data_IF_859745704717
#
_entry.id   IF_859745704717
#
_cell.length_a   1.000
_cell.length_b   1.000
_cell.length_c   1.000
_cell.angle_alpha   90.00
_cell.angle_beta   90.00
_cell.angle_gamma   90.00
#
_symmetry.space_group_name_H-M   'P 1'
#
loop_
_entity.id
_entity.type
_entity.pdbx_description
1 polymer ?
#
# COMPACT_ATOMS: atom_id res chain seq x y z
N UNK A 1 -7.00 -9.12 0.24
CA UNK A 1 -5.23 -8.24 0.89
C UNK A 1 -5.04 -7.06 0.68
N UNK A 2 -4.43 -5.85 1.37
CA UNK A 2 -4.29 -4.64 0.93
C UNK A 2 -3.34 -4.62 -0.27
N UNK A 3 -2.68 -5.10 -0.27
CA UNK A 3 -1.61 -4.81 -1.66
C UNK A 3 -1.92 -5.41 -2.68
N UNK A 4 -2.78 -6.21 -2.57
CA UNK A 4 -3.31 -7.26 -4.38
C UNK A 4 -4.52 -6.12 -4.81
N UNK A 5 -5.37 -5.97 -3.44
CA UNK A 5 -6.58 -4.73 -4.30
C UNK A 5 -5.99 -3.19 -4.54
N UNK A 6 -5.40 -3.01 -3.83
CA UNK A 6 -4.76 -1.75 -3.73
C UNK A 6 -3.50 -1.35 -4.90
N UNK A 7 -2.97 -2.45 -5.38
CA UNK A 7 -1.95 -2.27 -6.44
C UNK A 7 -2.46 -1.30 -7.70
N UNK A 8 -3.60 -1.44 -8.33
CA UNK A 8 -4.65 -1.07 -9.45
C UNK A 8 -4.82 0.55 -9.32
N UNK A 9 -5.41 0.84 -8.02
CA UNK A 9 -5.85 2.21 -7.69
C UNK A 9 -4.11 2.82 -7.16
N UNK A 10 -3.29 2.43 -6.34
CA UNK A 10 -2.25 3.30 -6.07
C UNK A 10 -1.03 3.23 -7.51
N UNK A 11 -1.47 2.60 -8.50
CA UNK A 11 -0.81 2.38 -9.56
C UNK A 11 -1.39 3.76 -10.69
N UNK A 12 -2.31 4.16 -10.48
CA UNK A 12 -3.62 5.24 -11.18
C UNK A 12 -2.85 6.46 -10.20
N UNK A 13 -2.56 6.61 -8.84
CA UNK A 13 -2.12 7.94 -8.14
C UNK A 13 -0.83 8.12 -8.71
N UNK A 14 0.36 7.11 -8.61
CA UNK A 14 1.38 7.02 -8.96
C UNK A 14 1.49 7.65 -10.46
N UNK A 15 0.80 7.26 -11.67
CA UNK A 15 0.88 8.07 -12.77
C UNK A 15 0.47 9.02 -12.90
N UNK A 16 -0.89 9.83 -12.20
CA UNK A 16 -1.73 10.98 -11.88
C UNK A 16 -0.12 12.17 -11.13
N UNK A 17 0.65 11.67 -9.92
CA UNK A 17 1.84 12.54 -9.62
C UNK A 17 2.73 12.57 -11.24
N UNK A 18 3.24 11.48 -11.16
CA UNK A 18 4.44 11.31 -12.61
C UNK A 18 3.94 12.63 -13.48
N UNK A 19 2.68 12.34 -14.34
CA UNK A 19 2.06 13.01 -15.02
C UNK A 19 2.35 14.66 -14.42
N UNK A 20 1.75 14.70 -13.79
CA UNK A 20 1.80 16.68 -12.82
C UNK A 20 3.24 16.85 -12.84
N UNK A 21 4.21 16.20 -12.71
CA UNK A 21 5.47 16.29 -12.15
C UNK A 21 6.58 16.00 -13.54
N UNK A 22 6.45 15.44 -14.65
CA UNK A 22 7.00 14.70 -15.57
C UNK A 22 8.49 13.48 -14.81
N UNK A 23 8.52 13.53 -14.08
CA UNK A 23 9.06 12.40 -13.40
C UNK A 23 8.53 11.58 -12.65
N UNK A 24 9.65 10.36 -12.50
CA UNK A 24 9.03 8.87 -11.92
C UNK A 24 9.40 9.40 -10.03
N UNK A 25 8.00 9.36 -9.10
CA UNK A 25 8.05 9.86 -8.34
C UNK A 25 8.63 8.58 -7.03
N UNK A 26 9.16 9.18 -6.02
CA UNK A 26 10.15 8.81 -5.20
C UNK A 26 8.82 8.31 -3.88
N UNK A 27 8.64 6.93 -3.73
CA UNK A 27 7.64 6.54 -2.64
C UNK A 27 8.05 6.44 -1.28
N UNK A 28 7.91 7.32 -0.31
CA UNK A 28 7.73 6.28 1.06
C UNK A 28 6.71 5.51 1.56
N UNK A 29 7.00 4.06 1.74
CA UNK A 29 6.39 3.15 2.19
C UNK A 29 6.03 3.05 4.01
N UNK A 30 5.45 3.60 4.67
CA UNK A 30 5.63 3.47 5.87
C UNK A 30 4.74 2.55 6.26
N UNK A 31 5.56 1.50 7.35
CA UNK A 31 5.28 0.06 7.80
C UNK A 31 5.11 -1.00 6.47
N UNK A 32 6.74 -0.46 5.49
CA UNK A 32 6.75 -1.50 4.50
C UNK A 32 7.13 -2.72 4.77
N UNK A 33 7.46 -3.42 6.28
CA UNK A 33 7.64 -4.29 6.17
C UNK A 33 8.98 -5.35 5.50
N UNK A 34 8.70 -6.60 4.95
CA UNK A 34 9.74 -7.25 3.62
C UNK A 34 9.46 -6.48 2.37
N UNK A 35 8.51 -4.78 1.71
CA UNK A 35 8.81 -4.37 0.93
C UNK A 35 7.74 -5.30 -0.20
N UNK A 36 6.82 -5.64 0.33
CA UNK A 36 5.53 -6.58 -0.60
C UNK A 36 5.04 -4.92 -0.96
N UNK A 37 4.87 -4.01 -0.93
CA UNK A 37 4.28 -3.14 -2.05
C UNK A 37 5.22 -2.55 -3.03
N UNK A 38 6.38 -2.34 -2.41
CA UNK A 38 7.39 -2.16 -3.55
C UNK A 38 7.67 -3.02 -4.65
N UNK A 39 7.58 -4.38 -4.22
CA UNK A 39 7.85 -5.80 -5.30
C UNK A 39 6.65 -5.34 -6.08
N UNK A 40 4.92 -5.49 -5.50
CA UNK A 40 4.35 -5.76 -7.09
C UNK A 40 4.13 -4.45 -7.21
N UNK A 41 4.55 -3.10 -7.04
CA UNK A 41 3.91 -2.06 -7.83
C UNK A 41 5.14 -1.56 -8.94
N UNK A 42 6.79 -2.60 -8.52
CA UNK A 42 7.88 -2.34 -9.02
C UNK A 42 8.05 -3.72 -10.33
N UNK A 43 7.09 -4.52 -10.08
CA UNK A 43 7.45 -5.95 -10.86
C UNK A 43 6.27 -6.19 -11.46
N UNK A 44 5.78 -6.98 -12.59
CA UNK A 44 4.71 -7.68 -13.13
C UNK A 44 4.71 -8.70 -11.88
N UNK A 45 4.76 -8.57 -11.03
CA UNK A 45 4.34 -9.57 -9.76
C UNK A 45 2.91 -9.33 -9.18
N UNK A 46 2.00 -10.67 -8.53
CA UNK A 46 0.75 -10.22 -7.57
C UNK A 46 1.13 -10.58 -6.00
N UNK A 47 0.57 -10.30 -5.45
CA UNK A 47 0.59 -10.77 -3.63
C UNK A 47 0.33 -12.41 -4.08
N UNK A 48 -0.61 -12.64 -4.75
CA UNK A 48 -0.73 -14.20 -4.50
C UNK A 48 0.25 -14.92 -5.03
N UNK A 49 0.86 -14.62 -6.34
CA UNK A 49 1.83 -15.02 -6.72
C UNK A 49 3.34 -15.14 -5.72
N UNK A 50 3.54 -14.23 -5.01
CA UNK A 50 4.34 -14.21 -3.98
C UNK A 50 4.38 -15.01 -3.25
N UNK A 51 2.89 -15.02 -2.18
CA UNK A 51 2.71 -15.91 -1.38
C UNK A 51 2.43 -17.59 -1.44
N UNK A 52 2.49 -17.63 -2.78
CA UNK A 52 2.40 -19.23 -3.29
C UNK A 52 3.72 -19.39 -3.32
N UNK A 53 4.68 -18.78 -3.71
CA UNK A 53 6.08 -18.81 -3.84
C UNK A 53 7.07 -18.84 -2.28
N UNK A 54 6.12 -18.13 -1.49
CA UNK A 54 6.93 -18.42 -0.09
C UNK A 54 5.59 -19.23 1.07
N UNK A 55 4.88 -19.87 0.71
CA UNK A 55 4.13 -20.97 1.04
C UNK A 55 4.75 -22.19 0.58
N UNK A 56 5.95 -22.60 -0.53
CA UNK A 56 6.63 -23.38 -0.89
C UNK A 56 7.19 -24.35 0.34
N UNK A 57 7.23 -25.53 0.55
CA UNK A 57 7.96 -26.65 1.82
C UNK A 57 9.72 -26.22 1.82
N UNK A 58 10.07 -26.13 0.31
CA UNK A 58 11.65 -25.73 -0.13
C UNK A 58 11.56 -24.77 0.98
N UNK A 59 10.46 -23.52 0.45
CA UNK A 59 10.93 -22.25 0.94
C UNK A 59 11.30 -21.61 2.32
N UNK A 60 10.76 -22.85 3.40
CA UNK A 60 10.87 -22.90 4.79
C UNK A 60 11.78 -23.51 5.43
N UNK A 61 12.56 -24.59 4.41
CA UNK A 61 13.76 -25.16 4.97
C UNK A 61 14.62 -24.45 4.62
N UNK A 62 14.71 -23.30 4.17
CA UNK A 62 16.02 -22.75 3.75
C UNK A 62 17.02 -21.34 4.93
N UNK A 63 18.02 -21.08 4.75
CA UNK A 63 18.34 -19.84 5.90
C UNK A 63 18.12 -19.00 4.94
N UNK A 64 17.95 -17.82 5.92
CA UNK A 64 17.66 -16.24 5.69
C UNK A 64 18.54 -16.24 4.85
N UNK A 65 19.87 -15.84 4.95
CA UNK A 65 20.65 -15.58 4.06
C UNK A 65 20.92 -16.94 2.62
N UNK A 66 20.36 -17.90 2.65
CA UNK A 66 20.00 -18.54 1.17
C UNK A 66 18.68 -17.65 0.70
N UNK A 67 17.97 -17.84 1.46
CA UNK A 67 16.73 -16.48 0.73
C UNK A 67 17.11 -15.47 0.93
N UNK A 68 17.90 -14.66 0.69
CA UNK A 68 17.98 -13.15 0.20
C UNK A 68 18.82 -13.62 -0.73
N UNK A 69 19.74 -14.36 -1.21
CA UNK A 69 20.46 -14.24 -2.30
C UNK A 69 19.76 -15.04 -3.21
N UNK A 70 18.73 -15.44 -3.41
CA UNK A 70 18.04 -16.33 -3.64
C UNK A 70 16.43 -15.34 -4.53
N UNK A 71 16.18 -14.67 -3.54
CA UNK A 71 15.28 -13.53 -3.82
C UNK A 71 16.21 -12.00 -4.45
N UNK A 72 17.53 -12.15 -4.50
CA UNK A 72 18.23 -11.03 -5.16
C UNK A 72 17.73 -11.46 -6.86
N UNK A 73 18.60 -12.59 -6.99
CA UNK A 73 18.22 -13.61 -8.24
C UNK A 73 16.52 -13.38 -8.94
N UNK A 74 15.67 -13.98 -8.17
CA UNK A 74 14.83 -13.81 -8.24
C UNK A 74 13.61 -12.02 -8.85
N UNK A 75 13.91 -11.14 -8.15
CA UNK A 75 13.51 -10.01 -7.98
C UNK A 75 14.54 -9.33 -9.25
N UNK A 76 15.60 -10.06 -9.61
CA UNK A 76 16.75 -9.41 -10.84
C UNK A 76 16.26 -9.71 -11.94
N UNK A 77 15.59 -11.09 -12.08
CA UNK A 77 15.15 -11.68 -13.19
C UNK A 77 13.80 -10.75 -13.97
N UNK A 78 13.14 -10.05 -12.61
CA UNK A 78 11.56 -9.25 -14.01
C UNK A 78 12.16 -8.20 -14.05
N UNK A 79 11.89 -7.78 -15.39
CA UNK A 79 11.52 -6.08 -15.51
C UNK A 79 10.91 -5.26 -14.71
N UNK A 80 11.98 -3.84 -14.01
CA UNK A 80 11.27 -3.02 -13.44
C UNK A 80 10.36 -2.11 -14.31
N UNK A 81 9.30 -2.47 -14.37
CA UNK A 81 7.94 -1.86 -15.10
C UNK A 81 7.42 -0.53 -13.98
N UNK A 82 8.10 -0.54 -12.90
CA UNK A 82 7.01 0.45 -11.89
C UNK A 82 7.38 1.96 -12.41
N UNK A 83 6.33 2.66 -11.91
CA UNK A 83 6.34 4.26 -11.94
C UNK A 83 6.70 4.93 -10.79
N UNK A 84 7.47 3.99 -9.76
CA UNK A 84 7.94 4.91 -8.55
C UNK A 84 9.20 4.23 -8.43
N UNK A 85 10.22 5.11 -7.65
CA UNK A 85 11.42 3.84 -6.54
C UNK A 85 10.49 4.25 -5.12
N UNK A 86 11.33 3.22 -4.84
CA UNK A 86 11.22 2.87 -3.06
C UNK A 86 11.82 3.33 -2.48
N UNK A 87 11.25 4.11 -1.43
CA UNK A 87 12.12 3.75 0.24
C UNK A 87 11.29 3.28 1.54
N UNK A 88 11.42 2.95 1.97
CA UNK A 88 11.34 1.81 3.01
C UNK A 88 11.28 2.56 4.59
N UNK A 89 9.55 2.84 5.26
CA UNK A 89 9.84 3.11 6.89
C UNK A 89 9.76 2.12 7.33
N UNK A 90 10.27 1.19 8.52
CA UNK A 90 9.94 0.31 9.02
C UNK A 90 10.51 -0.04 10.54
N UNK A 91 9.94 -0.77 11.87
CA UNK A 91 10.60 -0.39 13.05
C UNK A 91 11.50 -2.14 13.25
N UNK A 92 11.48 -2.57 12.22
CA UNK A 92 11.79 -4.02 11.74
C UNK A 92 13.06 -4.41 11.34
N UNK A 93 14.34 -3.93 12.03
CA UNK A 93 15.71 -3.98 11.13
C UNK A 93 16.12 -5.49 10.13
N UNK A 94 15.65 -6.56 10.69
CA UNK A 94 15.45 -7.57 9.97
C UNK A 94 14.99 -7.50 8.27
N UNK A 95 13.50 -6.90 8.42
CA UNK A 95 12.55 -6.61 7.30
C UNK A 95 13.41 -5.43 6.70
N UNK A 96 14.10 -4.30 7.27
CA UNK A 96 14.05 -3.57 6.06
C UNK A 96 15.65 -4.10 5.67
N UNK A 97 16.14 -4.64 6.10
CA UNK A 97 17.68 -5.12 5.85
C UNK A 97 17.83 -6.38 4.66
N UNK A 98 16.69 -6.74 4.81
CA UNK A 98 16.14 -7.97 3.87
C UNK A 98 15.79 -7.28 2.20
N UNK A 99 14.69 -6.24 2.30
CA UNK A 99 14.15 -5.48 1.26
C UNK A 99 14.89 -4.78 0.75
N UNK A 100 15.93 -3.85 1.50
CA UNK A 100 17.01 -3.48 0.99
C UNK A 100 17.77 -4.65 -0.42
N UNK A 101 18.36 -5.73 1.00
CA UNK A 101 19.43 -6.60 0.36
C UNK A 101 18.92 -7.32 -0.82
N UNK A 102 17.99 -7.37 -1.60
CA UNK A 102 17.19 -8.04 -2.17
C UNK A 102 16.78 -6.82 -3.91
N UNK A 103 16.79 -5.99 -3.19
CA UNK A 103 16.96 -4.76 -4.41
C UNK A 103 15.36 -4.67 -4.26
N UNK A 104 15.03 -4.83 -3.18
CA UNK A 104 12.92 -3.79 -3.57
C UNK A 104 13.21 -2.68 -3.25
N UNK A 105 14.07 -2.04 -2.05
CA UNK A 105 14.01 -0.96 -1.92
C UNK A 105 15.42 -0.10 -1.96
N UNK A 106 15.18 0.99 -2.48
CA UNK A 106 16.38 1.34 -2.61
C UNK A 106 17.64 2.18 -1.68
N UNK A 107 16.53 2.35 -0.65
CA UNK A 107 16.80 2.82 1.02
C UNK A 107 15.87 2.46 2.03
N UNK A 108 16.40 2.26 2.87
CA UNK A 108 15.66 2.05 3.75
C UNK A 108 15.23 2.52 5.59
N UNK A 109 15.05 2.69 6.42
CA UNK A 109 14.56 3.85 7.65
C UNK A 109 14.15 2.75 8.31
N UNK A 110 15.07 2.31 9.34
CA UNK A 110 14.98 1.79 10.81
C UNK A 110 14.28 2.81 11.77
N UNK A 111 13.39 2.90 11.78
CA UNK A 111 12.87 3.77 13.30
C UNK A 111 11.90 3.46 13.82
N UNK A 112 11.21 3.45 14.86
CA UNK A 112 9.79 3.68 15.72
C UNK A 112 9.73 5.04 15.81
N UNK A 113 8.93 5.89 15.15
CA UNK A 113 8.90 7.62 15.02
C UNK A 113 8.11 7.54 15.93
N UNK A 114 6.81 6.76 16.43
CA UNK A 114 6.11 7.38 17.85
C UNK A 114 6.86 7.59 19.53
N UNK A 115 8.20 7.05 19.14
CA UNK A 115 8.88 6.91 20.39
C UNK A 115 9.79 7.13 20.25
N UNK A 116 10.91 7.65 18.80
CA UNK A 116 11.85 8.59 18.91
C UNK A 116 12.20 9.06 18.10
N UNK A 117 12.83 10.58 18.41
CA UNK A 117 13.12 11.50 17.65
C UNK A 117 13.88 10.57 15.99
N UNK A 118 13.14 11.56 15.04
CA UNK A 118 13.91 11.46 13.41
C UNK A 118 15.57 11.20 13.68
N UNK A 119 16.06 10.51 13.18
CA UNK A 119 17.47 10.79 12.64
C UNK A 119 17.88 11.44 11.83
N UNK A 120 18.97 12.53 11.86
CA UNK A 120 19.50 13.43 10.45
C UNK A 120 19.80 12.42 9.47
N UNK A 121 20.09 10.83 9.57
CA UNK A 121 20.31 10.33 8.32
C UNK A 121 19.23 10.04 7.78
N UNK A 122 17.94 9.54 8.42
CA UNK A 122 16.68 9.25 8.34
C UNK A 122 16.27 10.46 7.70
N UNK A 123 16.00 11.82 8.19
CA UNK A 123 15.75 13.02 7.89
C UNK A 123 16.19 13.77 6.17
N UNK A 124 17.58 13.24 6.13
CA UNK A 124 18.00 13.25 4.54
C UNK A 124 17.90 12.41 3.96
N UNK A 125 16.98 11.28 3.53
CA UNK A 125 16.36 10.74 3.10
C UNK A 125 15.29 10.68 3.02
N UNK A 126 14.29 11.21 3.56
CA UNK A 126 12.86 11.43 3.52
C UNK A 126 12.98 12.55 2.72
N UNK A 127 13.46 14.22 2.71
CA UNK A 127 13.64 14.87 1.35
C UNK A 127 13.34 14.56 0.34
N UNK A 128 13.66 13.19 -0.28
CA UNK A 128 13.50 12.90 -1.50
C UNK A 128 12.17 12.51 -1.82
N UNK A 129 11.22 12.39 -1.06
CA UNK A 129 9.88 11.66 -1.03
C UNK A 129 8.85 12.68 -1.48
N UNK A 130 8.28 12.03 -2.75
CA UNK A 130 7.01 12.70 -3.41
C UNK A 130 5.80 12.23 -3.10
N UNK A 131 6.02 10.46 -2.73
CA UNK A 131 4.19 10.15 -2.07
C UNK A 131 5.03 9.50 -0.90
N UNK A 132 3.88 9.35 0.20
CA UNK A 132 4.22 8.84 1.76
C UNK A 132 3.12 8.10 1.51
N UNK A 133 3.16 6.19 1.29
CA UNK A 133 2.04 5.35 1.50
C UNK A 133 1.69 4.82 2.66
N UNK A 134 0.80 4.37 2.74
CA UNK A 134 0.58 3.41 4.25
C UNK A 134 -0.55 2.57 3.65
N UNK A 135 0.00 1.24 3.67
CA UNK A 135 -1.33 0.44 3.46
C UNK A 135 -1.40 -0.52 4.45
N UNK A 136 -1.95 -0.09 6.02
CA UNK A 136 -2.38 -0.89 6.50
C UNK A 136 -1.48 -1.02 7.88
N UNK A 137 -1.02 0.39 8.11
CA UNK A 137 -0.07 0.67 9.30
C UNK A 137 -1.08 1.59 10.28
N UNK A 138 -2.00 2.28 10.02
CA UNK A 138 -2.38 3.41 10.51
C UNK A 138 -3.15 2.13 11.87
N UNK A 139 -3.01 2.55 13.10
CA UNK A 139 -3.54 2.14 14.26
C UNK A 139 -2.87 0.95 15.02
N UNK A 140 -1.38 1.11 14.22
CA UNK A 140 -0.47 0.91 14.72
C UNK A 140 0.60 2.52 15.46
N UNK A 141 0.70 3.17 14.64
CA UNK A 141 1.00 4.46 14.08
C UNK A 141 0.07 5.36 14.51
N UNK A 142 0.74 6.60 15.23
CA UNK A 142 -0.57 8.12 15.00
C UNK A 142 -0.03 8.98 14.04
N UNK A 143 -1.04 10.12 14.34
CA UNK A 143 -0.41 11.23 13.42
C UNK A 143 1.41 11.66 13.70
N UNK A 144 1.40 11.28 14.84
CA UNK A 144 3.17 11.64 15.39
C UNK A 144 4.53 11.06 14.67
N UNK A 145 4.11 10.03 14.08
CA UNK A 145 4.86 9.30 12.81
C UNK A 145 5.14 10.22 11.96
N UNK A 146 3.66 10.75 11.16
CA UNK A 146 3.66 11.63 10.04
C UNK A 146 3.79 12.72 9.98
N UNK A 147 3.59 13.49 10.99
CA UNK A 147 4.47 15.10 11.45
C UNK A 147 5.89 14.98 11.10
N UNK A 148 6.68 13.97 11.88
CA UNK A 148 7.66 14.10 12.02
C UNK A 148 8.58 13.18 10.66
N UNK A 149 7.62 12.93 9.47
CA UNK A 149 8.02 12.57 8.38
C UNK A 149 7.82 14.17 7.81
N UNK A 150 6.59 14.93 7.83
CA UNK A 150 6.17 15.64 6.89
C UNK A 150 7.13 16.81 7.26
N UNK A 151 7.56 17.01 8.63
CA UNK A 151 8.63 18.15 8.65
C UNK A 151 9.95 18.21 8.46
N UNK A 152 10.34 16.43 8.08
CA UNK A 152 11.68 16.20 7.13
C UNK A 152 11.84 16.66 5.81
N UNK A 153 10.33 16.41 5.13
CA UNK A 153 10.20 16.85 3.80
C UNK A 153 10.47 17.85 3.31
N UNK A 154 11.17 18.49 2.22
CA UNK A 154 11.74 20.02 1.45
C UNK A 154 10.33 19.63 1.08
N UNK A 155 9.21 19.15 0.71
CA UNK A 155 8.44 19.14 -0.29
C UNK A 155 6.85 19.03 0.42
N UNK A 156 5.86 19.32 -0.50
CA UNK A 156 4.39 18.86 0.06
C UNK A 156 3.77 17.33 -0.57
N UNK A 157 4.05 16.41 0.06
CA UNK A 157 4.10 14.59 -0.63
C UNK A 157 2.49 14.51 -1.06
N UNK A 158 2.21 13.65 -2.15
CA UNK A 158 0.67 13.23 -1.67
C UNK A 158 0.82 12.28 -0.32
N UNK A 159 -0.31 12.01 0.32
CA UNK A 159 0.08 10.79 1.08
C UNK A 159 -1.43 10.01 0.52
N UNK A 160 -0.74 8.89 0.40
CA UNK A 160 -1.85 7.30 0.02
C UNK A 160 -2.14 6.54 1.29
N UNK A 161 -3.35 6.59 2.24
CA UNK A 161 -3.44 5.64 3.17
C UNK A 161 -4.76 4.98 2.81
N UNK A 162 -4.50 3.56 3.11
CA UNK A 162 -5.75 2.60 3.34
C UNK A 162 -5.73 2.29 4.91
N UNK A 163 -7.12 2.86 5.23
CA UNK A 163 -7.44 3.04 6.68
C UNK A 163 -8.56 1.92 6.68
N UNK A 164 -8.31 1.21 7.53
CA UNK A 164 -9.51 0.26 8.01
C UNK A 164 -10.47 1.19 9.00
N UNK A 165 -11.63 1.00 8.45
CA UNK A 165 -13.21 2.24 8.45
C UNK A 165 -13.32 2.14 10.34
N UNK A 166 -12.80 0.98 11.11
CA UNK A 166 -12.94 1.53 12.30
C UNK A 166 -12.06 2.19 13.06
N UNK A 167 -10.94 2.65 12.50
CA UNK A 167 -10.12 3.70 13.07
C UNK A 167 -10.42 5.73 12.55
N UNK A 168 -10.35 6.17 13.49
CA UNK A 168 -10.64 7.56 13.03
C UNK A 168 -9.73 7.68 12.56
N UNK A 169 -9.94 8.65 11.07
CA UNK A 169 -9.16 9.36 10.60
C UNK A 169 -8.90 11.25 10.88
N UNK A 170 -9.50 11.24 11.96
CA UNK A 170 -10.05 12.76 12.52
C UNK A 170 -8.70 13.68 12.79
N UNK A 171 -7.56 12.95 13.34
CA UNK A 171 -6.48 13.74 14.15
C UNK A 171 -5.36 13.54 13.42
N UNK A 172 -5.36 12.57 11.71
CA UNK A 172 -4.45 12.52 10.96
C UNK A 172 -4.62 13.63 9.61
N UNK A 173 -5.94 13.79 9.29
CA UNK A 173 -6.24 14.87 8.59
C UNK A 173 -6.30 16.53 8.97
N UNK A 174 -6.30 16.48 10.60
CA UNK A 174 -5.76 17.46 11.21
C UNK A 174 -4.25 18.38 11.22
N UNK A 175 -3.56 16.73 11.39
CA UNK A 175 -1.96 17.44 11.11
C UNK A 175 -1.69 17.60 9.41
N UNK A 176 -2.15 16.77 9.06
CA UNK A 176 -1.76 16.99 7.21
C UNK A 176 -2.47 18.27 6.95
N UNK A 177 -3.44 18.88 7.18
CA UNK A 177 -3.76 20.30 7.28
C UNK A 177 -2.90 21.27 7.60
N UNK A 178 -2.68 21.19 8.85
CA UNK A 178 -1.16 21.72 9.31
C UNK A 178 -0.11 21.98 8.56
N UNK A 179 -0.10 20.68 7.68
CA UNK A 179 1.29 21.01 6.59
C UNK A 179 1.00 21.26 5.36
N UNK A 180 -0.48 21.97 5.60
CA UNK A 180 -0.90 22.87 4.23
C UNK A 180 -1.40 21.51 2.84
N UNK A 181 -1.87 20.47 3.40
CA UNK A 181 -2.65 19.56 2.44
C UNK A 181 -4.04 19.45 2.71
N UNK A 182 -4.76 18.63 1.98
CA UNK A 182 -6.38 19.01 1.53
C UNK A 182 -6.58 17.45 1.67
N UNK A 183 -7.54 16.28 2.50
CA UNK A 183 -7.72 15.52 2.61
C UNK A 183 -8.97 14.65 1.74
N UNK A 184 -8.92 13.79 1.05
CA UNK A 184 -10.24 13.35 -0.11
C UNK A 184 -10.07 12.01 0.35
N UNK A 185 -11.09 11.46 0.06
CA UNK A 185 -11.71 10.03 0.98
C UNK A 185 -12.04 9.62 -0.45
N UNK A 186 -11.69 8.75 -1.05
CA UNK A 186 -12.58 7.42 -2.59
C UNK A 186 -14.20 7.66 -1.84
N UNK A 187 -14.90 7.97 -2.39
CA UNK A 187 -16.27 7.24 -2.42
C UNK A 187 -16.60 6.37 -3.29
N UNK A 188 -17.55 5.07 -2.19
CA UNK A 188 -18.48 4.36 -3.87
C UNK A 188 -17.75 3.34 -3.56
N UNK A 189 -16.42 3.15 -2.71
CA UNK A 189 -15.62 1.73 -2.89
C UNK A 189 -14.76 1.67 -1.10
N UNK A 190 -14.55 0.56 -1.18
CA UNK A 190 -14.00 0.05 0.07
C UNK A 190 -12.54 -1.22 -0.19
N UNK A 191 -11.42 -1.25 0.39
CA UNK A 191 -10.91 -2.71 0.29
C UNK A 191 -10.90 -3.33 0.92
N UNK A 192 -10.98 -5.11 0.35
CA UNK A 192 -10.72 -5.84 1.71
C UNK A 192 -9.12 -6.03 2.18
N UNK A 193 -9.28 -6.07 3.35
CA UNK A 193 -7.78 -6.34 4.29
C UNK A 193 -7.92 -7.66 4.30
N UNK A 194 -8.31 -7.98 5.33
CA UNK A 194 -8.21 -9.89 5.20
C UNK A 194 -9.92 -10.15 6.21
N UNK A 195 -9.64 -11.86 6.32
CA UNK A 195 -10.78 -12.18 7.21
C UNK A 195 -10.41 -11.99 8.71
N UNK A 196 -11.49 -11.48 9.49
CA UNK A 196 -11.32 -11.72 11.15
C UNK A 196 -10.44 -12.83 11.53
N UNK A 197 -10.10 -12.82 12.39
CA UNK A 197 -9.08 -13.93 12.89
C UNK A 197 -9.97 -15.03 13.96
N UNK A 198 -10.80 -13.88 14.99
CA UNK A 198 -11.82 -14.80 15.65
C UNK A 198 -12.90 -13.79 16.01
N UNK A 199 -13.86 -13.78 16.92
CA UNK A 199 -15.34 -13.53 17.26
C UNK A 199 -15.05 -12.24 17.95
N UNK A 200 -14.04 -12.08 19.08
CA UNK A 200 -13.41 -10.80 19.67
C UNK A 200 -12.93 -9.46 18.80
N UNK A 201 -12.34 -9.94 17.54
CA UNK A 201 -11.95 -9.12 16.48
C UNK A 201 -12.66 -8.66 16.01
N UNK A 202 -13.81 -9.37 15.63
CA UNK A 202 -15.29 -9.39 15.23
C UNK A 202 -16.00 -7.90 15.47
N UNK A 203 -16.49 -9.02 16.84
CA UNK A 203 -17.48 -7.80 17.65
C UNK A 203 -16.50 -6.43 18.12
N UNK A 204 -15.21 -6.18 18.06
CA UNK A 204 -14.54 -5.07 18.63
C UNK A 204 -14.88 -4.64 17.24
N UNK A 205 -14.49 -4.69 15.86
CA UNK A 205 -14.66 -4.17 14.75
C UNK A 205 -15.88 -3.58 14.42
N UNK A 206 -17.12 -4.16 14.76
CA UNK A 206 -18.38 -3.61 14.72
C UNK A 206 -18.90 -2.73 15.93
N UNK A 207 -18.65 -2.90 16.50
CA UNK A 207 -18.43 -2.29 18.31
C UNK A 207 -17.85 -0.71 17.78
N UNK A 208 -16.71 -0.66 17.05
CA UNK A 208 -16.05 0.53 16.87
C UNK A 208 -16.37 1.27 15.53
N UNK A 209 -16.80 0.88 14.39
CA UNK A 209 -17.62 1.16 13.42
C UNK A 209 -19.28 1.92 14.12
N UNK A 210 -19.76 1.09 15.02
CA UNK A 210 -21.05 1.98 15.76
C UNK A 210 -21.14 3.02 16.23
N UNK A 211 -19.85 3.28 17.34
CA UNK A 211 -18.79 4.24 17.54
C UNK A 211 -19.11 5.40 16.95
N UNK A 212 -18.78 5.18 15.89
CA UNK A 212 -18.56 6.06 14.43
C UNK A 212 -19.58 6.31 13.78
N UNK A 213 -20.83 5.82 13.96
CA UNK A 213 -21.88 6.67 13.14
C UNK A 213 -21.53 5.75 12.04
N UNK A 214 -20.85 4.51 11.73
CA UNK A 214 -20.62 3.89 10.32
C UNK A 214 -21.82 2.41 10.21
N UNK A 215 -22.25 2.33 9.07
CA UNK A 215 -22.61 1.20 8.26
C UNK A 215 -21.71 0.27 8.03
N UNK A 216 -21.91 -1.30 9.01
CA UNK A 216 -21.10 -1.92 8.37
C UNK A 216 -21.76 -3.30 7.76
N UNK A 217 -23.00 -3.10 7.03
CA UNK A 217 -23.78 -3.44 6.63
C UNK A 217 -23.23 -3.82 5.36
N UNK A 218 -23.24 -5.41 4.82
CA UNK A 218 -22.61 -5.79 3.22
C UNK A 218 -21.22 -5.91 3.12
N UNK A 219 -20.30 -5.11 4.52
CA UNK A 219 -19.25 -4.98 4.26
C UNK A 219 -18.61 -5.61 5.69
N UNK A 220 -17.96 -4.85 6.95
CA UNK A 220 -17.26 -5.92 8.06
C UNK A 220 -18.22 -6.91 8.58
N UNK A 221 -19.93 -6.63 8.34
CA UNK A 221 -20.64 -7.71 8.47
C UNK A 221 -21.08 -9.32 8.23
N UNK A 222 -20.33 -9.07 7.00
CA UNK A 222 -19.67 -10.33 6.04
C UNK A 222 -18.63 -11.17 6.20
N UNK A 223 -17.53 -10.33 7.76
CA UNK A 223 -16.52 -11.42 8.42
C UNK A 223 -15.59 -10.82 7.97
N UNK A 224 -15.22 -9.85 7.02
CA UNK A 224 -13.72 -9.01 6.31
C UNK A 224 -13.78 -7.34 7.08
N UNK A 225 -12.08 -7.62 7.14
CA UNK A 225 -11.83 -5.90 7.34
C UNK A 225 -11.85 -5.26 6.20
N UNK A 226 -12.62 -3.97 6.62
CA UNK A 226 -12.45 -3.04 5.12
C UNK A 226 -11.82 -2.12 5.26
N UNK A 227 -11.09 -1.37 4.24
CA UNK A 227 -10.28 -0.08 4.58
C UNK A 227 -10.94 0.66 3.27
N UNK A 228 -11.18 2.35 3.33
CA UNK A 228 -11.04 3.39 3.10
C UNK A 228 -9.87 4.08 2.25
N UNK A 229 -9.64 4.42 0.57
CA UNK A 229 -8.92 5.24 0.61
C UNK A 229 -8.77 6.49 0.68
N UNK A 230 -7.88 7.03 1.37
CA UNK A 230 -7.80 8.24 1.70
C UNK A 230 -6.75 8.76 0.76
N UNK A 231 -6.61 10.11 0.66
CA UNK A 231 -5.45 10.81 -0.38
C UNK A 231 -5.70 12.18 0.12
N UNK A 232 -4.02 12.85 0.86
CA UNK A 232 -4.16 13.83 1.31
C UNK A 232 -2.69 14.66 0.51
N UNK A 233 -3.22 15.94 -0.11
CA UNK A 233 -2.53 16.70 -0.91
C UNK A 233 -2.50 18.09 -1.07
N UNK A 234 -1.84 18.63 -1.29
CA UNK A 234 -2.07 20.00 -1.54
C UNK A 234 -2.80 20.77 -2.73
N UNK A 235 -3.82 21.55 -1.93
CA UNK A 235 -5.07 21.92 -2.16
C UNK A 235 -5.30 22.64 -3.65
N UNK A 236 -4.07 22.92 -4.53
CA UNK A 236 -3.97 23.13 -5.87
C UNK A 236 -3.65 21.51 -6.36
N UNK A 237 -3.31 20.92 -6.56
CA UNK A 237 -3.44 19.11 -6.95
C UNK A 237 -4.63 18.87 -6.99
N UNK A 238 -5.14 18.91 -5.50
CA UNK A 238 -6.83 18.30 -5.30
C UNK A 238 -7.57 18.74 -6.14
N UNK A 239 -7.70 20.27 -6.53
CA UNK A 239 -9.33 21.32 -7.76
C UNK A 239 -8.37 21.05 -8.83
N UNK A 240 -6.99 20.61 -9.46
CA UNK A 240 -6.85 20.53 -10.43
C UNK A 240 -7.04 18.96 -11.08
N UNK A 241 -7.32 17.92 -9.89
CA UNK A 241 -7.89 16.47 -10.70
C UNK A 241 -8.39 16.42 -9.43
N UNK A 242 -9.36 16.41 -8.59
CA UNK A 242 -9.83 15.44 -8.03
C UNK A 242 -9.55 13.97 -7.97
N UNK A 243 -9.96 13.52 -6.30
CA UNK A 243 -9.50 12.39 -6.44
C UNK A 243 -10.17 10.93 -7.24
N UNK A 244 -11.66 11.38 -7.44
CA UNK A 244 -12.82 10.45 -8.57
C UNK A 244 -11.98 10.53 -9.83
N UNK A 245 -11.43 11.35 -10.18
CA UNK A 245 -11.41 11.53 -11.56
C UNK A 245 -9.50 10.58 -12.01
N UNK A 246 -8.95 10.83 -10.95
CA UNK A 246 -7.72 10.32 -10.71
C UNK A 246 -8.12 8.53 -10.98
N UNK A 247 -8.84 7.91 -9.97
CA UNK A 247 -9.20 6.42 -9.45
C UNK A 247 -10.78 6.05 -10.34
N UNK A 248 -10.04 4.98 -10.50
CA UNK A 248 -11.29 4.27 -11.03
C UNK A 248 -11.44 2.80 -10.56
N UNK A 249 -12.02 2.38 -9.88
CA UNK A 249 -12.08 0.80 -8.90
C UNK A 249 -13.39 0.56 -10.00
N UNK A 250 -13.02 -0.71 -10.89
CA UNK A 250 -13.55 -1.60 -11.41
C UNK A 250 -14.53 -2.44 -9.85
N UNK A 251 -15.55 -2.04 -9.64
CA UNK A 251 -16.90 -3.13 -8.80
C UNK A 251 -16.44 -4.24 -9.01
N UNK A 252 -16.12 -5.38 -7.81
CA UNK A 252 -16.05 -6.47 -8.39
C UNK A 252 -17.18 -7.30 -8.38
N UNK A 253 -18.89 -6.54 -8.10
CA UNK A 253 -20.01 -7.22 -8.24
C UNK A 253 -20.33 -7.27 -9.78
N UNK A 254 -19.63 -8.34 -11.12
CA UNK A 254 -19.96 -9.13 -12.14
C UNK A 254 -18.76 -8.83 -13.33
N UNK A 255 -17.24 -8.13 -12.72
CA UNK A 255 -15.94 -8.14 -13.35
C UNK A 255 -15.25 -8.33 -12.54
N UNK A 256 -14.07 -9.78 -12.74
CA UNK A 256 -13.02 -10.14 -11.97
C UNK A 256 -11.79 -8.82 -12.81
N UNK A 257 -11.53 -8.93 -11.01
CA UNK A 257 -10.29 -7.52 -11.88
C UNK A 257 -9.30 -8.34 -11.90
N UNK A 258 -8.61 -7.87 -13.30
CA UNK A 258 -7.41 -8.32 -14.12
C UNK A 258 -7.53 -9.76 -15.11
N UNK A 259 -6.37 -9.99 -15.49
CA UNK A 259 -6.69 -10.60 -16.70
C UNK A 259 -7.38 -12.22 -16.18
N UNK A 260 -8.25 -13.21 -16.73
CA UNK A 260 -8.77 -14.54 -15.93
C UNK A 260 -8.58 -15.42 -16.79
N UNK A 261 -8.70 -16.58 -16.55
CA UNK A 261 -8.42 -17.63 -17.35
C UNK A 261 -9.78 -18.37 -17.91
N UNK A 262 -10.23 -17.75 -18.68
CA UNK A 262 -11.76 -18.15 -19.34
C UNK A 262 -11.51 -19.49 -20.48
N UNK A 263 -12.51 -20.51 -20.08
CA UNK A 263 -12.72 -21.18 -20.95
C UNK A 263 -12.85 -21.07 -22.59
N UNK A 264 -12.22 -21.70 -23.39
CA UNK A 264 -12.95 -20.89 -24.83
C UNK A 264 -12.84 -22.13 -25.66
N UNK A 265 -14.00 -22.48 -26.85
CA UNK A 265 -14.38 -23.43 -27.67
C UNK A 265 -13.29 -23.30 -28.26
N UNK A 266 -12.21 -24.31 -28.82
CA UNK A 266 -11.18 -24.27 -30.26
C UNK A 266 -11.42 -25.28 -30.72
N UNK A 267 -10.60 -24.87 -32.04
CA UNK A 267 -11.10 -26.60 -32.80
C UNK A 267 -10.83 -27.58 -32.78
N UNK A 268 -10.10 -28.16 -31.85
CA UNK A 268 -10.03 -29.37 -30.96
C UNK A 268 -10.49 -28.98 -29.40
N UNK A 269 -11.39 -28.58 -29.59
CA UNK A 269 -11.92 -29.08 -27.72
C UNK A 269 -11.71 -27.73 -27.27
N UNK A 270 -11.90 -27.95 -26.05
CA UNK A 270 -11.97 -26.70 -24.69
C UNK A 270 -10.64 -26.30 -24.53
N UNK A 271 -10.13 -24.98 -25.00
CA UNK A 271 -9.08 -24.48 -24.56
C UNK A 271 -9.08 -23.26 -23.13
N UNK A 272 -7.90 -22.89 -22.35
CA UNK A 272 -7.95 -22.34 -21.60
C UNK A 272 -7.53 -21.19 -21.65
N UNK A 273 -7.94 -20.12 -22.00
CA UNK A 273 -7.32 -18.99 -22.69
C UNK A 273 -7.35 -17.72 -21.35
N UNK A 274 -6.04 -16.86 -21.43
CA UNK A 274 -6.29 -15.84 -20.77
C UNK A 274 -7.58 -14.05 -21.54
N UNK A 275 -8.26 -13.93 -20.44
CA UNK A 275 -9.25 -12.86 -21.29
C UNK A 275 -8.52 -11.68 -20.76
N UNK A 276 -8.27 -10.62 -22.08
CA UNK A 276 -7.37 -9.33 -21.85
C UNK A 276 -8.10 -8.10 -21.14
#
# INVERSE_FOLDING_TARGET
>A
MIPDVAEPVVRQILAAKASATGLKPVVLDVGCSYGINAAVHRFPLTFGGLRHRYARREMRAISSETLVRLDRHFYAAWPDVGLARFIGLDVSAPAISYATNVGLLEQGIVADLEKEPLSTDAAHILRSADIIMSTGCIGYITEKTFSKILDATDKCPWIISFVLRMFPFKSFASTFAGHGLVTERLSGATFIQRRFRDAEEFEGCLASLAALGLDATGLESEGLFHADLILSRPEADARATPLESIVTVASGRGRPIGPRYVHVEGAEGLLVALEP
#
